data_IF_538202656153
#
_entry.id   IF_538202656153
#
_cell.length_a   1.000
_cell.length_b   1.000
_cell.length_c   1.000
_cell.angle_alpha   90.00
_cell.angle_beta   90.00
_cell.angle_gamma   90.00
#
_symmetry.space_group_name_H-M   'P 1'
#
loop_
_entity.id
_entity.type
_entity.pdbx_description
1 polymer ?
#
# COMPACT_ATOMS: atom_id res chain seq x y z
N UNK A 1 -31.93 -0.35 -8.74
CA UNK A 1 -32.74 -1.65 -8.71
C UNK A 1 -31.36 -2.45 -8.53
N UNK A 2 -31.49 -3.70 -7.47
CA UNK A 2 -30.76 -5.01 -7.24
C UNK A 2 -31.27 -5.93 -8.38
N UNK A 3 -30.21 -6.92 -9.02
CA UNK A 3 -30.48 -7.78 -9.51
C UNK A 3 -31.11 -9.28 -9.02
N UNK A 4 -32.02 -10.17 -9.75
CA UNK A 4 -33.02 -10.68 -9.59
C UNK A 4 -31.88 -11.96 -8.25
N UNK A 5 -30.89 -12.23 -8.59
CA UNK A 5 -29.76 -13.16 -7.77
C UNK A 5 -30.26 -12.14 -6.63
N UNK A 6 -29.27 -11.49 -6.08
CA UNK A 6 -29.46 -10.50 -5.22
C UNK A 6 -30.79 -10.62 -4.25
N UNK A 7 -31.67 -10.38 -5.26
CA UNK A 7 -32.74 -9.53 -4.90
C UNK A 7 -33.67 -11.22 -4.18
N UNK A 8 -33.30 -12.35 -4.56
CA UNK A 8 -33.73 -14.04 -3.96
C UNK A 8 -33.53 -13.82 -2.56
N UNK A 9 -31.47 -13.85 -2.55
CA UNK A 9 -30.93 -13.87 -1.25
C UNK A 9 -31.64 -13.33 -0.36
N UNK A 10 -31.41 -11.80 -0.70
CA UNK A 10 -32.07 -10.75 0.46
C UNK A 10 -33.42 -11.19 0.98
N UNK A 11 -34.60 -11.57 0.42
CA UNK A 11 -35.65 -11.22 0.25
C UNK A 11 -35.50 -13.31 1.13
N UNK A 12 -34.72 -14.45 0.93
CA UNK A 12 -34.88 -15.42 1.95
C UNK A 12 -34.45 -15.24 3.21
N UNK A 13 -32.82 -14.59 3.39
CA UNK A 13 -32.35 -14.27 3.94
C UNK A 13 -32.50 -12.95 4.97
N UNK A 14 -34.12 -12.19 5.11
CA UNK A 14 -34.54 -11.21 5.43
C UNK A 14 -34.38 -10.93 6.67
N UNK A 15 -34.75 -12.19 7.84
CA UNK A 15 -34.51 -12.50 8.95
C UNK A 15 -33.42 -11.73 9.41
N UNK A 16 -32.35 -12.44 8.97
CA UNK A 16 -31.04 -12.92 10.14
C UNK A 16 -30.38 -11.15 9.09
N UNK A 17 -31.02 -10.62 7.80
CA UNK A 17 -30.15 -9.50 7.29
C UNK A 17 -30.56 -7.88 8.23
N UNK A 18 -31.90 -8.05 8.30
CA UNK A 18 -32.64 -7.12 9.44
C UNK A 18 -31.57 -7.24 10.46
N UNK A 19 -31.81 -8.18 11.36
CA UNK A 19 -31.18 -8.20 12.60
C UNK A 19 -29.66 -8.03 12.68
N UNK A 20 -28.88 -7.83 11.62
CA UNK A 20 -27.05 -7.30 11.32
C UNK A 20 -27.49 -5.79 11.13
N UNK A 21 -28.86 -5.35 10.44
CA UNK A 21 -28.99 -3.69 10.14
C UNK A 21 -29.48 -3.41 11.38
N UNK A 22 -29.97 -3.84 12.19
CA UNK A 22 -30.46 -3.39 13.67
C UNK A 22 -29.43 -3.28 14.64
N UNK A 23 -28.05 -4.49 14.39
CA UNK A 23 -26.97 -4.23 15.32
C UNK A 23 -25.89 -3.49 15.19
N UNK A 24 -25.74 -3.15 13.47
CA UNK A 24 -25.28 -2.23 12.96
C UNK A 24 -25.57 -0.47 14.00
N UNK A 25 -27.24 -0.76 13.46
CA UNK A 25 -27.30 0.83 14.17
C UNK A 25 -27.12 0.60 15.58
N UNK A 26 -27.64 -0.16 16.23
CA UNK A 26 -27.05 0.29 17.82
C UNK A 26 -25.44 0.21 18.62
N UNK A 27 -24.62 -0.21 17.57
CA UNK A 27 -22.86 -0.09 17.39
C UNK A 27 -22.66 1.31 16.72
N UNK A 28 -23.46 1.60 15.86
CA UNK A 28 -23.18 3.64 15.19
C UNK A 28 -24.65 4.10 14.99
N UNK A 29 -24.91 4.69 16.17
CA UNK A 29 -25.84 5.51 15.72
C UNK A 29 -25.60 6.62 14.92
N UNK A 30 -26.43 6.65 13.92
CA UNK A 30 -26.35 8.11 12.73
C UNK A 30 -25.77 7.46 11.38
N UNK A 31 -25.81 5.93 11.99
CA UNK A 31 -25.38 5.37 10.45
C UNK A 31 -26.36 5.48 8.77
N UNK A 32 -26.13 5.88 7.78
CA UNK A 32 -26.65 6.36 6.69
C UNK A 32 -27.07 5.41 5.82
N UNK A 33 -28.40 4.84 6.26
CA UNK A 33 -28.75 3.58 5.79
C UNK A 33 -28.80 3.61 4.01
N UNK A 34 -28.96 5.24 3.39
CA UNK A 34 -29.58 5.35 2.09
C UNK A 34 -27.63 5.22 0.95
N UNK A 35 -26.90 5.67 2.32
CA UNK A 35 -25.22 5.11 1.84
C UNK A 35 -25.17 3.61 1.35
N UNK A 36 -25.82 2.98 2.59
CA UNK A 36 -25.31 1.95 2.64
C UNK A 36 -26.38 0.82 1.43
N UNK A 37 -27.61 1.15 1.11
CA UNK A 37 -28.41 0.84 -0.06
C UNK A 37 -27.79 1.30 -1.50
N UNK A 38 -26.87 2.43 -1.46
CA UNK A 38 -26.17 2.62 -2.72
C UNK A 38 -24.99 1.65 -2.90
N UNK A 39 -24.17 1.32 -2.05
CA UNK A 39 -22.92 0.56 -1.34
C UNK A 39 -23.69 -0.73 -2.22
N UNK A 40 -25.13 -1.82 -1.54
CA UNK A 40 -25.60 -2.68 -2.23
C UNK A 40 -25.87 -2.99 -3.61
N UNK A 41 -26.67 -1.75 -4.23
CA UNK A 41 -26.53 -1.62 -5.46
C UNK A 41 -25.60 -1.33 -6.27
N UNK A 42 -24.30 -0.36 -6.13
CA UNK A 42 -23.21 -0.13 -6.66
C UNK A 42 -22.19 -1.55 -6.94
N UNK A 43 -21.78 -2.01 -5.50
CA UNK A 43 -20.76 -2.47 -5.37
C UNK A 43 -21.55 -3.82 -5.45
N UNK A 44 -22.45 -4.34 -4.39
CA UNK A 44 -22.38 -5.65 -4.01
C UNK A 44 -23.20 -6.13 -5.15
N UNK A 45 -24.11 -6.01 -5.70
CA UNK A 45 -25.22 -6.42 -6.51
C UNK A 45 -24.34 -6.56 -7.88
N UNK A 46 -23.13 -5.80 -8.27
CA UNK A 46 -22.16 -6.29 -9.74
C UNK A 46 -21.91 -7.54 -9.29
N UNK A 47 -20.98 -7.79 -8.07
CA UNK A 47 -19.98 -8.69 -7.69
C UNK A 47 -20.79 -9.97 -7.71
N UNK A 48 -22.20 -9.88 -7.19
CA UNK A 48 -23.13 -10.68 -7.20
C UNK A 48 -23.37 -11.54 -8.34
N UNK A 49 -23.93 -10.28 -9.27
CA UNK A 49 -23.54 -10.74 -10.77
C UNK A 49 -22.84 -11.86 -11.46
N UNK A 50 -21.42 -11.50 -11.20
CA UNK A 50 -20.11 -11.82 -11.61
C UNK A 50 -20.19 -13.47 -11.04
N UNK A 51 -20.74 -13.14 -10.12
CA UNK A 51 -19.82 -14.71 -9.19
C UNK A 51 -21.15 -15.51 -9.65
N UNK A 52 -22.57 -15.04 -9.82
CA UNK A 52 -23.69 -15.92 -9.76
C UNK A 52 -24.18 -17.33 -11.05
N UNK A 53 -22.72 -17.31 -11.64
CA UNK A 53 -22.82 -18.69 -12.53
C UNK A 53 -21.90 -19.85 -11.96
N UNK A 54 -21.30 -19.76 -10.62
CA UNK A 54 -20.22 -20.13 -10.05
C UNK A 54 -20.97 -21.59 -9.18
N UNK A 55 -21.26 -21.12 -7.78
CA UNK A 55 -22.41 -22.00 -7.08
C UNK A 55 -23.44 -21.55 -6.30
N UNK A 56 -24.36 -21.56 -6.58
CA UNK A 56 -25.78 -21.44 -5.39
C UNK A 56 -25.45 -21.05 -3.81
N UNK A 57 -24.85 -22.38 -3.15
CA UNK A 57 -24.62 -22.26 -2.04
C UNK A 57 -23.72 -21.23 -2.15
N UNK A 58 -22.51 -21.67 -2.34
CA UNK A 58 -21.73 -20.46 -1.80
C UNK A 58 -21.80 -19.04 -2.47
N UNK A 59 -23.17 -18.81 -3.26
CA UNK A 59 -23.27 -17.25 -3.81
C UNK A 59 -23.59 -16.74 -2.66
N UNK A 60 -25.01 -18.09 -1.64
CA UNK A 60 -25.16 -16.88 -0.52
C UNK A 60 -24.90 -16.89 0.40
N UNK A 61 -23.84 -17.53 0.72
CA UNK A 61 -22.77 -17.53 2.01
C UNK A 61 -22.06 -16.24 1.15
N UNK A 62 -21.17 -16.04 0.23
CA UNK A 62 -20.64 -14.70 -0.03
C UNK A 62 -21.45 -13.36 0.11
N UNK A 63 -22.88 -13.17 0.06
CA UNK A 63 -23.66 -12.54 0.29
C UNK A 63 -23.86 -12.27 1.15
N UNK A 64 -23.91 -13.20 2.59
CA UNK A 64 -24.25 -12.97 3.51
C UNK A 64 -22.64 -12.13 4.76
N UNK A 65 -22.02 -12.77 4.37
CA UNK A 65 -20.33 -11.82 4.37
C UNK A 65 -20.15 -10.55 4.40
N UNK A 66 -20.43 -10.37 2.37
CA UNK A 66 -20.17 -9.08 1.67
C UNK A 66 -20.80 -8.36 2.71
N UNK A 67 -22.77 -8.67 2.74
CA UNK A 67 -23.37 -7.55 3.57
C UNK A 67 -22.72 -6.67 4.59
N UNK A 68 -22.73 -8.58 5.77
CA UNK A 68 -22.16 -7.65 7.37
C UNK A 68 -21.12 -6.87 7.09
N UNK A 69 -19.85 -7.33 6.08
CA UNK A 69 -18.97 -6.27 6.09
C UNK A 69 -19.25 -5.00 5.55
N UNK A 70 -19.72 -4.85 4.36
CA UNK A 70 -20.42 -3.75 4.09
C UNK A 70 -21.04 -3.06 4.66
N UNK A 71 -22.17 -3.55 5.39
CA UNK A 71 -22.68 -2.47 6.79
C UNK A 71 -21.77 -1.99 7.77
N UNK A 72 -20.59 -2.90 8.36
CA UNK A 72 -19.60 -1.83 9.14
C UNK A 72 -18.69 -1.50 7.76
N UNK A 73 -18.26 -1.50 6.70
CA UNK A 73 -17.36 -0.47 6.01
C UNK A 73 -17.99 0.80 5.87
N UNK A 74 -19.42 0.86 5.30
CA UNK A 74 -20.39 2.01 5.45
C UNK A 74 -20.59 2.89 6.54
N UNK A 75 -20.62 2.20 7.39
CA UNK A 75 -20.88 2.49 8.47
C UNK A 75 -19.65 3.09 9.49
N UNK A 76 -18.11 3.59 8.79
CA UNK A 76 -17.13 3.39 8.92
C UNK A 76 -16.32 4.75 7.82
N UNK A 77 -17.41 4.97 6.75
CA UNK A 77 -17.40 6.37 5.93
C UNK A 77 -15.99 5.30 5.24
N UNK A 78 -15.87 3.96 5.03
CA UNK A 78 -14.58 3.53 4.02
C UNK A 78 -14.97 2.91 3.01
N UNK A 79 -16.92 2.91 2.54
CA UNK A 79 -17.22 2.37 1.92
C UNK A 79 -18.42 3.17 1.08
N UNK A 80 -19.24 2.91 0.01
CA UNK A 80 -20.33 3.80 -0.71
C UNK A 80 -20.14 5.48 -0.96
N UNK A 81 -20.52 5.90 -1.15
CA UNK A 81 -21.04 7.18 -1.70
C UNK A 81 -20.35 8.32 -0.82
N UNK A 82 -20.56 8.28 0.49
CA UNK A 82 -19.73 8.92 1.51
C UNK A 82 -17.74 8.15 2.01
N UNK A 83 -17.38 7.57 1.37
CA UNK A 83 -16.18 7.24 1.39
C UNK A 83 -15.73 8.08 1.14
N UNK A 84 -14.63 8.45 2.02
CA UNK A 84 -13.40 9.31 1.18
C UNK A 84 -12.39 8.71 -0.11
N UNK A 85 -12.44 7.46 0.28
CA UNK A 85 -11.88 7.07 -1.19
C UNK A 85 -12.70 6.35 -1.73
N UNK A 86 -12.09 5.92 -2.71
CA UNK A 86 -13.03 4.75 -3.80
C UNK A 86 -12.29 3.06 -3.83
N UNK A 87 -11.50 2.98 -3.05
CA UNK A 87 -11.11 1.91 -3.20
C UNK A 87 -11.71 0.81 -2.37
N UNK A 88 -12.28 0.81 -1.72
CA UNK A 88 -13.19 -0.50 -1.23
C UNK A 88 -14.31 -0.66 -2.52
N UNK A 89 -14.87 0.12 -3.04
CA UNK A 89 -15.96 -0.16 -4.17
C UNK A 89 -15.22 -1.13 -4.97
N UNK A 90 -14.34 -0.26 -5.61
CA UNK A 90 -13.25 -0.62 -6.32
C UNK A 90 -12.60 -1.76 -6.55
N UNK A 91 -12.12 -2.87 -5.84
CA UNK A 91 -11.75 -3.69 -5.18
C UNK A 91 -12.84 -4.47 -4.94
N UNK A 92 -13.67 -4.45 -4.71
CA UNK A 92 -14.75 -5.97 -4.45
C UNK A 92 -15.17 -6.22 -6.11
N UNK A 93 -15.10 -4.99 -6.38
CA UNK A 93 -15.28 -5.06 -7.83
C UNK A 93 -14.66 -5.77 -9.11
N UNK A 94 -13.63 -4.89 -9.00
CA UNK A 94 -12.40 -5.53 -9.72
C UNK A 94 -11.85 -7.16 -9.36
N UNK A 95 -11.83 -7.52 -7.92
CA UNK A 95 -11.21 -8.90 -7.50
C UNK A 95 -12.03 -9.79 -7.11
N UNK A 96 -13.24 -9.52 -7.04
CA UNK A 96 -14.56 -10.62 -6.89
C UNK A 96 -14.23 -11.94 -7.17
N UNK A 97 -14.44 -11.64 -8.75
CA UNK A 97 -14.33 -12.78 -10.19
C UNK A 97 -12.86 -13.17 -10.01
N UNK A 98 -12.03 -12.63 -9.72
CA UNK A 98 -10.67 -13.06 -9.47
C UNK A 98 -9.79 -13.96 -8.99
N UNK A 99 -11.01 -13.91 -7.71
CA UNK A 99 -10.96 -14.72 -6.04
C UNK A 99 -11.99 -15.62 -6.08
N UNK A 100 -12.57 -15.54 -7.09
CA UNK A 100 -13.95 -16.58 -6.51
C UNK A 100 -13.18 -17.82 -6.10
N UNK A 101 -12.62 -18.83 -5.97
CA UNK A 101 -12.37 -19.76 -5.36
C UNK A 101 -12.23 -19.71 -3.48
N UNK A 102 -11.20 -18.38 -3.72
CA UNK A 102 -11.22 -18.36 -2.38
C UNK A 102 -12.17 -17.80 -1.86
N UNK A 103 -13.04 -16.82 -2.41
CA UNK A 103 -14.58 -16.65 -1.74
C UNK A 103 -15.60 -17.97 -1.41
N UNK A 104 -15.53 -18.63 -2.37
CA UNK A 104 -16.03 -20.12 -2.58
C UNK A 104 -16.21 -20.49 -1.00
N UNK A 105 -14.75 -20.57 -0.58
CA UNK A 105 -14.01 -21.37 0.66
C UNK A 105 -14.24 -20.52 1.33
N UNK A 106 -13.82 -19.35 1.91
CA UNK A 106 -13.91 -18.33 2.53
C UNK A 106 -14.44 -16.78 2.41
N UNK A 107 -15.76 -16.83 2.02
CA UNK A 107 -15.79 -15.61 2.07
C UNK A 107 -15.34 -14.25 2.89
N UNK A 108 -15.76 -14.66 4.20
CA UNK A 108 -15.60 -13.27 5.36
C UNK A 108 -13.84 -13.23 5.24
N UNK A 109 -13.12 -13.95 5.52
CA UNK A 109 -11.84 -13.75 5.18
C UNK A 109 -11.30 -13.27 4.63
N UNK A 110 -11.72 -13.42 3.14
CA UNK A 110 -10.95 -13.15 1.62
C UNK A 110 -11.52 -11.61 1.57
N UNK A 111 -12.90 -11.09 1.56
CA UNK A 111 -13.22 -9.89 1.85
C UNK A 111 -12.76 -9.04 2.44
N UNK A 112 -12.28 -9.54 3.61
CA UNK A 112 -11.69 -8.99 5.17
C UNK A 112 -10.76 -8.62 4.70
N UNK A 113 -9.77 -9.86 3.76
CA UNK A 113 -8.04 -9.20 3.71
C UNK A 113 -7.66 -8.32 2.69
N UNK A 114 -8.96 -8.60 1.86
CA UNK A 114 -8.85 -7.39 1.06
C UNK A 114 -9.00 -5.73 1.16
N UNK A 115 -10.48 -5.76 2.08
CA UNK A 115 -10.58 -4.79 2.28
C UNK A 115 -9.48 -4.06 3.58
N UNK A 116 -9.20 -4.86 4.28
CA UNK A 116 -7.83 -4.32 5.04
C UNK A 116 -6.71 -3.99 4.76
N UNK A 117 -6.00 -4.39 3.05
CA UNK A 117 -4.97 -3.97 2.73
C UNK A 117 -5.00 -2.70 1.60
N UNK A 118 -6.45 -2.39 1.25
CA UNK A 118 -6.80 -1.67 0.49
C UNK A 118 -7.13 -0.17 1.93
N UNK A 119 -7.63 -0.50 2.78
CA UNK A 119 -7.72 0.67 3.64
C UNK A 119 -6.57 1.20 4.34
N UNK A 120 -5.23 0.48 4.64
CA UNK A 120 -4.02 0.53 4.81
C UNK A 120 -3.47 1.41 3.86
N UNK A 121 -3.60 0.69 2.29
CA UNK A 121 -3.07 1.35 1.35
C UNK A 121 -3.16 3.10 0.90
N UNK A 122 -4.77 3.05 0.70
CA UNK A 122 -4.92 4.41 0.68
C UNK A 122 -4.90 5.32 1.99
N UNK A 123 -4.53 4.54 3.23
CA UNK A 123 -3.99 5.71 4.30
C UNK A 123 -2.64 6.23 4.03
N UNK A 124 -2.02 5.85 3.09
CA UNK A 124 -0.53 6.07 2.74
C UNK A 124 -0.45 7.40 1.42
N UNK A 125 -0.07 8.53 1.56
CA UNK A 125 0.29 8.90 0.82
C UNK A 125 1.07 8.96 -0.65
N UNK A 126 0.58 8.89 -1.44
CA UNK A 126 1.44 8.42 -2.55
C UNK A 126 1.70 7.08 -3.16
N UNK A 127 0.88 6.45 -2.28
CA UNK A 127 0.86 5.05 -2.83
C UNK A 127 -0.24 4.78 -3.83
N UNK A 128 -0.34 3.76 -5.38
CA UNK A 128 -0.96 3.77 -6.26
C UNK A 128 -1.43 2.61 -5.78
N UNK A 129 -3.13 2.71 -5.14
CA UNK A 129 -3.91 1.83 -4.82
C UNK A 129 -4.36 0.98 -6.15
N UNK A 130 -4.31 1.83 -7.36
CA UNK A 130 -5.10 1.37 -8.31
C UNK A 130 -4.52 0.31 -8.81
N UNK A 131 -2.77 0.87 -9.32
CA UNK A 131 -1.99 -0.72 -9.42
C UNK A 131 -1.67 -1.56 -8.59
N UNK A 132 -1.50 -1.35 -7.17
CA UNK A 132 -2.77 -2.91 -6.60
C UNK A 132 -3.69 -3.52 -7.21
N UNK A 133 -4.69 -2.85 -6.58
CA UNK A 133 -5.78 -3.46 -7.33
C UNK A 133 -5.51 -4.32 -8.89
N UNK A 134 -5.31 -3.60 -9.83
CA UNK A 134 -4.86 -4.29 -11.20
C UNK A 134 -3.99 -5.44 -10.72
N UNK A 135 -3.18 -5.45 -10.27
CA UNK A 135 -1.63 -6.28 -10.39
C UNK A 135 -2.16 -7.42 -9.69
N UNK A 136 -3.43 -7.08 -8.45
CA UNK A 136 -3.79 -8.61 -7.76
C UNK A 136 -4.58 -9.32 -8.42
N UNK A 137 -5.86 -8.30 -9.45
CA UNK A 137 -6.51 -8.82 -10.26
C UNK A 137 -6.06 -10.12 -11.25
N UNK A 138 -4.75 -9.78 -11.72
CA UNK A 138 -4.08 -10.83 -12.56
C UNK A 138 -3.26 -11.83 -11.88
N UNK A 139 -3.24 -11.53 -10.50
CA UNK A 139 -2.11 -12.91 -9.97
C UNK A 139 -3.57 -13.60 -8.97
N UNK A 140 -4.64 -13.26 -8.45
CA UNK A 140 -5.29 -13.89 -7.33
C UNK A 140 -5.95 -14.94 -8.20
N UNK A 141 -5.76 -15.02 -9.79
CA UNK A 141 -6.87 -16.36 -9.52
C UNK A 141 -5.89 -17.26 -9.57
N UNK A 142 -4.20 -17.22 -9.58
CA UNK A 142 -3.23 -18.48 -9.55
C UNK A 142 -2.78 -18.62 -7.80
N UNK A 143 -3.40 -17.90 -6.94
CA UNK A 143 -3.49 -17.80 -5.48
C UNK A 143 -4.48 -18.98 -5.06
N UNK A 144 -3.89 -20.07 -4.83
CA UNK A 144 -4.84 -21.56 -3.93
C UNK A 144 -5.46 -21.07 -2.75
N UNK A 145 -4.44 -20.40 -2.02
CA UNK A 145 -4.86 -20.12 -0.22
C UNK A 145 -4.84 -18.38 -0.15
N UNK A 146 -5.52 -18.30 0.71
CA UNK A 146 -5.52 -16.87 1.56
C UNK A 146 -4.02 -16.80 1.90
N UNK A 147 -3.29 -17.74 2.28
CA UNK A 147 -1.91 -17.33 2.37
C UNK A 147 -1.18 -16.71 1.22
N UNK A 148 -1.50 -17.56 0.09
CA UNK A 148 -1.01 -17.01 -0.95
C UNK A 148 -1.32 -15.29 -1.64
N UNK A 149 -2.74 -15.37 -1.63
CA UNK A 149 -3.10 -13.91 -1.81
C UNK A 149 -2.99 -12.81 -0.93
N UNK A 150 -2.60 -13.21 0.59
CA UNK A 150 -1.60 -12.09 1.68
C UNK A 150 -0.66 -12.36 0.79
N UNK A 151 0.86 -12.87 0.72
CA UNK A 151 1.87 -12.91 0.02
C UNK A 151 1.90 -11.95 -1.26
N UNK A 152 1.32 -12.47 -2.11
CA UNK A 152 1.16 -12.13 -3.18
C UNK A 152 0.55 -9.97 -3.03
N UNK A 153 -0.69 -9.99 -2.22
CA UNK A 153 -0.68 -8.86 -2.14
C UNK A 153 0.59 -7.53 -1.27
N UNK A 154 0.84 -8.58 -0.61
CA UNK A 154 2.45 -7.75 0.43
C UNK A 154 3.14 -7.38 -0.60
N UNK A 155 3.74 -8.04 -2.01
CA UNK A 155 4.61 -8.34 -2.76
C UNK A 155 4.04 -6.78 -3.67
N UNK A 156 3.12 -6.65 -4.46
CA UNK A 156 2.11 -5.95 -5.17
C UNK A 156 2.23 -4.47 -4.25
N UNK A 157 1.89 -4.56 -3.11
CA UNK A 157 1.61 -3.55 -2.07
C UNK A 157 3.68 -2.97 -2.01
N UNK A 158 4.62 -3.36 -1.91
CA UNK A 158 5.63 -3.26 -2.14
C UNK A 158 5.44 -2.40 -3.41
N UNK A 159 5.24 -2.99 -4.69
CA UNK A 159 5.56 -2.20 -6.28
C UNK A 159 4.90 -1.01 -6.22
N UNK A 160 3.42 -0.95 -5.31
CA UNK A 160 2.71 0.36 -5.34
C UNK A 160 3.40 1.22 -4.91
N UNK A 161 4.36 1.12 -3.70
CA UNK A 161 5.21 2.24 -2.87
C UNK A 161 5.13 1.99 -1.98
N UNK A 162 5.01 1.05 -0.61
CA UNK A 162 5.08 0.55 0.35
C UNK A 162 6.41 0.08 0.73
N UNK A 163 7.51 1.27 0.61
CA UNK A 163 8.47 0.20 0.52
C UNK A 163 9.72 -0.19 2.21
N UNK A 164 8.61 -0.27 2.88
CA UNK A 164 9.18 -0.27 4.06
C UNK A 164 8.48 -2.26 4.12
N UNK A 165 7.64 -2.43 3.45
CA UNK A 165 7.11 -3.66 3.11
C UNK A 165 7.94 -4.81 2.57
N UNK A 166 9.15 -4.15 1.63
CA UNK A 166 10.13 -5.01 1.24
C UNK A 166 10.71 -6.22 1.55
N UNK A 167 10.91 -6.13 2.81
CA UNK A 167 11.81 -6.79 3.55
C UNK A 167 10.98 -8.42 3.69
N UNK A 168 9.94 -7.99 4.69
CA UNK A 168 8.67 -8.55 4.84
C UNK A 168 8.43 -9.45 3.43
N UNK A 169 7.65 -8.51 2.80
CA UNK A 169 7.42 -9.38 1.53
C UNK A 169 8.15 -10.38 0.68
N UNK A 170 9.42 -9.85 0.48
CA UNK A 170 10.35 -10.78 0.34
C UNK A 170 10.99 -12.21 0.96
N UNK A 171 10.82 -12.09 2.31
CA UNK A 171 10.84 -13.13 3.27
C UNK A 171 9.71 -13.56 3.29
N UNK A 172 8.04 -13.69 3.18
CA UNK A 172 7.42 -14.26 2.35
C UNK A 172 7.07 -14.63 1.07
N UNK A 173 7.59 -14.33 0.19
CA UNK A 173 7.66 -14.63 -1.18
C UNK A 173 8.17 -16.33 -1.30
N UNK A 174 9.43 -16.71 -0.26
CA UNK A 174 9.80 -17.74 -0.51
C UNK A 174 8.73 -19.13 0.00
N UNK A 175 7.41 -18.60 0.34
CA UNK A 175 5.98 -19.66 0.30
C UNK A 175 5.51 -19.84 0.00
N UNK A 176 5.44 -19.41 -1.53
CA UNK A 176 4.42 -19.16 -2.34
C UNK A 176 5.26 -20.05 -3.73
N UNK A 177 4.59 -20.15 -4.72
CA UNK A 177 5.14 -20.78 -6.28
C UNK A 177 5.77 -19.81 -7.08
N UNK A 178 7.17 -19.93 -7.13
CA UNK A 178 8.22 -18.98 -7.60
C UNK A 178 8.07 -18.62 -8.67
N UNK A 179 7.19 -18.73 -9.64
CA UNK A 179 6.65 -18.22 -10.74
C UNK A 179 5.56 -17.01 -10.61
N UNK A 180 5.06 -17.52 -9.28
CA UNK A 180 4.01 -16.33 -9.05
C UNK A 180 4.46 -14.91 -8.28
N UNK A 181 5.33 -15.74 -7.45
CA UNK A 181 6.25 -14.45 -6.54
C UNK A 181 6.97 -13.57 -7.93
N UNK A 182 8.14 -14.12 -9.19
CA UNK A 182 8.88 -13.60 -9.63
C UNK A 182 7.46 -12.50 -10.66
N UNK A 183 6.11 -13.17 -10.88
CA UNK A 183 5.41 -12.35 -11.57
C UNK A 183 4.55 -11.47 -10.65
N UNK A 184 4.25 -11.74 -9.34
CA UNK A 184 4.28 -9.88 -8.56
C UNK A 184 4.66 -9.33 -8.07
N UNK A 185 6.14 -9.38 -8.60
CA UNK A 185 7.55 -8.40 -8.54
C UNK A 185 7.28 -7.82 -9.81
N UNK A 186 6.83 -8.27 -10.98
CA UNK A 186 6.80 -7.53 -12.31
C UNK A 186 7.53 -7.95 -13.25
N UNK A 187 8.47 -9.30 -12.84
CA UNK A 187 9.31 -9.98 -13.71
C UNK A 187 8.93 -11.41 -13.94
N UNK A 188 7.29 -11.63 -14.43
CA UNK A 188 7.15 -13.09 -14.67
C UNK A 188 7.88 -13.77 -15.49
N UNK A 189 8.54 -12.94 -16.53
CA UNK A 189 9.43 -14.27 -17.32
C UNK A 189 11.03 -14.49 -16.99
N UNK A 190 11.21 -14.39 -15.35
CA UNK A 190 12.54 -14.42 -14.64
C UNK A 190 12.47 -15.71 -13.65
N UNK A 191 13.53 -16.35 -13.53
CA UNK A 191 13.19 -17.38 -12.42
C UNK A 191 13.44 -16.51 -11.12
N UNK A 192 12.83 -16.56 -10.22
CA UNK A 192 13.00 -16.52 -8.93
C UNK A 192 14.36 -16.76 -8.05
N UNK A 193 14.61 -17.21 -7.97
CA UNK A 193 16.15 -17.62 -7.85
C UNK A 193 17.14 -16.98 -8.61
N UNK A 194 16.57 -16.33 -9.17
CA UNK A 194 17.96 -15.10 -9.61
C UNK A 194 17.02 -13.43 -9.47
N UNK A 195 16.29 -13.61 -9.39
CA UNK A 195 15.50 -12.32 -8.83
C UNK A 195 15.87 -12.16 -7.50
N UNK A 196 15.27 -12.75 -6.75
CA UNK A 196 15.46 -12.66 -4.90
C UNK A 196 17.00 -12.17 -5.01
N UNK A 197 17.82 -12.76 -5.21
CA UNK A 197 19.14 -12.25 -3.97
C UNK A 197 19.43 -11.02 -4.98
N UNK A 198 18.63 -10.36 -6.12
CA UNK A 198 19.03 -9.35 -6.36
C UNK A 198 18.05 -8.01 -5.82
N UNK A 199 17.02 -8.23 -6.13
CA UNK A 199 15.88 -7.37 -4.93
C UNK A 199 16.38 -7.48 -3.73
N UNK A 200 17.05 -8.53 -2.95
CA UNK A 200 17.37 -8.20 -1.66
C UNK A 200 18.98 -7.61 -1.44
N UNK A 201 19.78 -7.85 -2.51
CA UNK A 201 21.14 -6.57 -2.44
C UNK A 201 21.08 -5.51 -2.54
N UNK A 202 20.16 -4.77 -3.70
CA UNK A 202 19.92 -3.95 -4.12
C UNK A 202 18.48 -3.49 -4.06
N UNK A 203 18.32 -2.52 -3.55
CA UNK A 203 17.05 -1.59 -3.16
C UNK A 203 16.42 -0.81 -3.85
N UNK A 204 17.48 -0.35 -5.07
CA UNK A 204 17.22 0.51 -5.88
C UNK A 204 17.05 -0.11 -7.30
N UNK A 205 17.44 -1.46 -7.62
CA UNK A 205 17.16 -2.38 -8.79
C UNK A 205 15.81 -2.28 -8.69
N UNK A 206 14.98 -2.11 -9.82
CA UNK A 206 13.96 -2.13 -10.56
C UNK A 206 13.94 -3.24 -11.56
N UNK A 207 13.11 -4.35 -11.59
CA UNK A 207 13.01 -5.33 -12.42
C UNK A 207 12.85 -4.99 -13.90
N UNK A 208 12.34 -4.03 -14.02
CA UNK A 208 11.83 -3.58 -15.87
C UNK A 208 12.42 -2.13 -15.75
N UNK A 209 12.74 -1.79 -15.28
CA UNK A 209 13.55 -0.02 -15.37
C UNK A 209 15.29 -0.03 -15.04
N UNK A 210 15.63 -1.16 -14.14
CA UNK A 210 17.02 -1.58 -13.81
C UNK A 210 17.37 -0.69 -12.39
N UNK A 211 18.68 0.44 -12.31
CA UNK A 211 18.82 0.96 -11.13
C UNK A 211 18.04 2.30 -11.27
N UNK A 212 17.08 2.39 -10.31
CA UNK A 212 16.61 4.08 -10.41
C UNK A 212 17.74 5.16 -9.64
N UNK A 213 18.45 5.40 -10.60
CA UNK A 213 19.63 6.07 -10.17
C UNK A 213 19.56 7.69 -10.00
N UNK A 214 18.08 8.13 -9.92
CA UNK A 214 17.98 9.06 -9.48
C UNK A 214 17.06 9.28 -8.28
N UNK A 215 16.81 8.30 -7.41
CA UNK A 215 16.84 8.76 -6.23
C UNK A 215 14.82 8.95 -6.12
N UNK A 216 14.62 9.34 -5.35
CA UNK A 216 13.37 9.93 -4.61
C UNK A 216 13.36 11.44 -4.20
N UNK A 217 12.35 11.75 -4.24
CA UNK A 217 12.19 12.82 -3.51
C UNK A 217 10.67 12.97 -2.61
N UNK A 218 11.02 13.10 -1.27
CA UNK A 218 10.27 12.80 0.06
C UNK A 218 10.06 14.14 0.84
N UNK A 219 8.83 13.82 1.25
CA UNK A 219 8.36 15.35 2.11
C UNK A 219 6.99 15.98 1.49
N UNK A 220 7.47 17.23 2.17
CA UNK A 220 6.71 18.78 1.92
C UNK A 220 6.01 19.24 3.14
N UNK A 221 5.88 20.62 3.23
CA UNK A 221 5.41 21.25 4.24
C UNK A 221 4.03 20.84 4.61
N UNK A 222 3.97 21.08 6.23
CA UNK A 222 2.65 20.28 6.51
C UNK A 222 1.61 21.44 6.36
N UNK A 223 1.71 22.72 5.68
CA UNK A 223 0.93 23.63 4.74
C UNK A 223 0.20 23.32 3.82
N UNK A 224 0.72 22.24 3.21
CA UNK A 224 0.35 21.77 1.80
C UNK A 224 0.59 20.19 2.12
N UNK A 225 0.22 19.34 3.26
CA UNK A 225 -0.13 18.70 3.25
C UNK A 225 0.91 17.43 3.38
N UNK A 226 1.89 18.01 3.32
CA UNK A 226 3.22 17.11 3.77
C UNK A 226 3.17 17.03 5.37
N UNK A 227 4.48 15.66 5.55
CA UNK A 227 4.40 15.48 6.90
C UNK A 227 5.51 16.11 7.82
N UNK A 228 6.39 17.54 7.37
CA UNK A 228 7.31 18.36 7.55
C UNK A 228 6.50 19.48 7.97
N UNK A 229 6.93 20.03 8.92
CA UNK A 229 6.56 21.51 9.57
C UNK A 229 7.47 22.60 9.76
N UNK A 230 8.77 21.88 9.94
CA UNK A 230 10.33 22.97 9.69
C UNK A 230 10.97 21.89 8.55
N UNK A 231 12.41 22.42 7.93
CA UNK A 231 13.11 21.82 7.21
C UNK A 231 13.43 20.26 8.21
N UNK A 232 13.86 19.08 7.44
CA UNK A 232 14.14 18.50 8.08
C UNK A 232 15.13 17.72 8.56
N UNK A 233 15.73 17.31 9.14
CA UNK A 233 17.18 16.82 9.83
C UNK A 233 17.19 15.38 9.61
N UNK A 234 17.98 15.07 9.03
CA UNK A 234 18.06 13.01 9.28
C UNK A 234 19.62 12.70 9.43
N UNK A 235 18.76 11.70 10.05
CA UNK A 235 20.06 10.55 10.52
C UNK A 235 19.58 9.41 9.86
N UNK A 236 20.95 8.25 9.63
CA UNK A 236 20.88 7.18 8.55
C UNK A 236 20.74 5.95 9.70
N UNK A 237 19.91 4.65 9.82
CA UNK A 237 19.90 3.59 10.10
C UNK A 237 19.69 2.32 9.37
N UNK A 238 19.36 1.29 10.08
CA UNK A 238 19.31 -0.20 9.14
C UNK A 238 18.64 0.06 8.20
N UNK A 239 17.44 0.53 8.00
CA UNK A 239 16.39 0.06 6.92
C UNK A 239 15.97 1.72 6.23
N UNK A 240 16.71 2.73 7.01
CA UNK A 240 16.40 3.77 5.88
C UNK A 240 16.84 5.39 6.51
N UNK A 241 15.91 6.49 6.95
CA UNK A 241 16.48 7.33 7.80
C UNK A 241 15.63 7.47 8.96
N UNK A 242 15.83 7.84 9.88
CA UNK A 242 15.10 8.87 11.00
C UNK A 242 15.13 10.60 10.73
N UNK A 243 13.96 11.28 10.75
CA UNK A 243 13.82 12.30 10.47
C UNK A 243 13.31 12.98 11.36
N UNK A 244 14.13 14.41 12.08
CA UNK A 244 13.30 15.59 12.78
C UNK A 244 12.85 16.49 11.95
N UNK A 245 11.28 16.73 12.53
CA UNK A 245 11.12 18.09 11.99
C UNK A 245 9.93 18.80 13.18
N UNK A 246 10.63 19.82 13.39
CA UNK A 246 10.27 20.84 14.88
C UNK A 246 10.18 19.51 15.98
N UNK A 247 9.10 19.22 16.58
CA UNK A 247 8.93 18.69 17.59
C UNK A 247 8.37 16.87 16.95
N UNK A 248 8.44 16.66 16.32
CA UNK A 248 7.66 15.12 14.84
C UNK A 248 8.97 14.63 14.66
N UNK A 249 8.62 12.88 15.10
CA UNK A 249 9.61 12.27 14.57
C UNK A 249 8.89 11.32 13.03
N UNK A 250 10.12 11.02 12.50
CA UNK A 250 9.69 10.38 11.16
C UNK A 250 10.54 9.17 10.54
N UNK A 251 9.88 7.82 10.16
CA UNK A 251 11.17 7.17 9.71
C UNK A 251 10.69 7.39 7.93
N UNK A 252 11.41 7.50 7.14
CA UNK A 252 11.72 7.64 5.56
C UNK A 252 12.05 6.08 5.23
N UNK A 253 11.27 5.48 4.48
CA UNK A 253 12.27 4.18 3.75
C UNK A 253 11.65 4.72 2.26
N UNK A 254 12.40 4.17 1.72
CA UNK A 254 13.10 4.40 -0.08
C UNK A 254 13.73 3.34 -0.56
N UNK A 255 12.76 3.48 -1.53
CA UNK A 255 13.29 1.94 -2.88
C UNK A 255 13.30 2.41 -3.94
N UNK A 256 13.28 1.52 -4.98
CA UNK A 256 12.97 1.32 -6.37
C UNK A 256 11.59 1.68 -6.43
N UNK A 257 10.93 1.12 -5.92
CA UNK A 257 9.25 1.04 -5.96
C UNK A 257 8.46 2.54 -5.42
N UNK A 258 8.96 3.00 -4.45
CA UNK A 258 8.38 3.89 -3.66
C UNK A 258 8.97 4.58 -2.48
N UNK A 259 8.56 5.13 -2.07
CA UNK A 259 8.61 6.06 -0.47
C UNK A 259 7.86 5.71 0.49
N UNK A 260 8.03 5.95 1.53
CA UNK A 260 6.56 5.99 2.81
C UNK A 260 7.56 7.14 3.98
N UNK A 261 6.77 7.47 4.55
CA UNK A 261 6.93 8.49 5.77
C UNK A 261 6.21 7.73 7.13
N UNK A 262 6.91 7.00 8.04
CA UNK A 262 6.27 6.57 8.61
C UNK A 262 6.41 7.15 10.61
N UNK A 263 5.95 7.57 11.47
CA UNK A 263 5.54 7.56 12.28
C UNK A 263 7.16 6.79 13.28
N UNK A 264 7.67 8.19 14.03
CA UNK A 264 8.96 7.64 14.75
C UNK A 264 9.06 8.55 16.42
N UNK A 265 9.99 7.87 17.09
CA UNK A 265 10.05 8.72 18.28
C UNK A 265 11.68 9.63 18.41
N UNK A 266 11.63 10.33 19.43
CA UNK A 266 12.73 11.16 19.72
C UNK A 266 13.96 10.08 20.40
N UNK A 267 13.96 8.46 20.69
CA UNK A 267 14.79 7.79 20.98
C UNK A 267 15.19 7.14 19.96
N UNK A 268 13.75 6.71 18.87
CA UNK A 268 14.87 6.39 17.64
C UNK A 268 16.23 7.30 16.55
N UNK A 269 15.26 8.50 16.98
CA UNK A 269 16.52 9.34 15.97
C UNK A 269 17.67 9.97 17.13
N UNK A 270 17.81 9.72 18.71
CA UNK A 270 18.56 9.51 19.43
C UNK A 270 19.49 8.75 18.52
N UNK A 271 19.25 7.41 19.22
CA UNK A 271 19.95 5.89 18.56
C UNK A 271 20.38 6.08 17.41
N UNK A 272 19.78 6.53 16.55
CA UNK A 272 20.12 6.27 15.10
C UNK A 272 21.60 6.90 14.91
N UNK A 273 22.87 6.33 14.23
CA UNK A 273 24.00 5.96 14.01
C UNK A 273 24.24 7.70 13.62
N UNK A 274 24.77 8.47 14.17
CA UNK A 274 25.30 9.94 13.46
C UNK A 274 26.10 9.99 12.16
N UNK A 275 26.34 8.76 11.76
CA UNK A 275 26.98 8.65 10.43
C UNK A 275 27.21 9.99 9.95
N UNK A 276 28.22 10.42 9.77
CA UNK A 276 29.02 11.71 9.93
C UNK A 276 27.67 12.45 8.64
N UNK A 277 27.03 13.05 9.37
CA UNK A 277 25.79 13.94 8.25
C UNK A 277 27.18 15.09 7.64
N UNK A 278 27.16 15.01 6.75
CA UNK A 278 28.01 15.72 5.53
C UNK A 278 27.60 17.01 4.73
N UNK A 279 28.28 18.29 4.76
CA UNK A 279 27.86 19.52 3.98
C UNK A 279 28.69 18.81 2.77
N UNK A 280 27.87 19.60 2.02
CA UNK A 280 28.24 19.22 0.79
C UNK A 280 27.93 20.36 -0.20
N UNK A 281 28.91 21.17 -1.17
CA UNK A 281 28.75 22.13 -1.96
C UNK A 281 27.53 21.67 -2.97
N UNK A 282 26.57 22.70 -3.17
CA UNK A 282 25.82 22.86 -4.10
C UNK A 282 26.60 23.28 -5.72
N UNK A 283 26.39 22.85 -6.99
CA UNK A 283 27.25 23.26 -8.06
C UNK A 283 26.39 23.36 -8.77
N UNK A 284 26.50 23.86 -9.91
CA UNK A 284 25.38 23.71 -11.02
C UNK A 284 25.40 22.52 -11.75
N UNK A 285 25.71 21.09 -11.45
CA UNK A 285 25.81 20.09 -12.02
C UNK A 285 25.37 19.15 -10.89
N UNK A 286 24.59 19.67 -9.50
CA UNK A 286 23.98 19.32 -8.81
C UNK A 286 24.72 19.24 -7.24
N UNK A 287 25.03 17.97 -6.77
CA UNK A 287 25.38 17.61 -5.58
C UNK A 287 26.29 15.95 -6.02
N UNK A 288 27.95 16.30 -5.35
CA UNK A 288 28.45 15.20 -5.51
C UNK A 288 28.00 14.26 -4.07
N UNK A 289 27.85 13.06 -4.47
CA UNK A 289 27.67 12.46 -3.80
C UNK A 289 28.14 10.86 -3.43
N UNK A 290 29.04 11.17 -2.95
CA UNK A 290 30.50 9.78 -2.83
C UNK A 290 30.78 9.53 -4.01
N UNK A 291 31.68 10.43 -4.67
CA UNK A 291 32.00 11.12 -6.18
C UNK A 291 31.27 10.72 -7.12
N UNK A 292 30.07 10.36 -7.39
CA UNK A 292 29.27 10.83 -7.66
C UNK A 292 27.72 12.48 -7.81
N UNK A 293 28.08 13.11 -9.27
CA UNK A 293 27.41 14.25 -9.54
C UNK A 293 26.00 13.93 -9.79
N UNK A 294 25.08 14.19 -8.78
CA UNK A 294 23.49 13.67 -8.59
C UNK A 294 22.65 15.05 -9.09
N UNK A 295 22.22 15.72 -10.31
CA UNK A 295 21.30 16.73 -10.51
C UNK A 295 19.98 16.44 -9.84
N UNK A 296 20.34 17.41 -8.50
CA UNK A 296 19.32 17.51 -7.46
C UNK A 296 18.84 19.05 -7.81
N UNK A 297 17.65 19.41 -7.48
CA UNK A 297 17.41 20.84 -7.02
C UNK A 297 17.40 21.27 -5.88
N UNK A 298 18.31 21.83 -4.83
CA UNK A 298 18.37 22.29 -2.91
C UNK A 298 18.30 23.32 -3.74
N UNK A 299 17.34 24.36 -3.11
CA UNK A 299 17.80 25.19 -2.48
C UNK A 299 19.20 25.89 -1.67
N UNK A 300 19.91 27.07 -1.72
CA UNK A 300 20.83 27.74 -1.31
C UNK A 300 22.20 26.81 -1.63
N UNK A 301 23.31 27.34 -0.78
CA UNK A 301 24.98 27.08 -1.78
C UNK A 301 25.22 25.57 -0.96
N UNK A 302 24.55 25.11 0.19
CA UNK A 302 25.39 23.44 0.55
C UNK A 302 23.68 22.77 0.66
N UNK A 303 24.05 21.53 0.97
CA UNK A 303 23.30 20.91 1.46
C UNK A 303 23.76 19.71 2.50
N UNK A 304 23.10 19.54 3.55
CA UNK A 304 23.29 18.15 4.70
C UNK A 304 22.88 17.07 3.70
N UNK A 305 23.84 16.17 4.19
CA UNK A 305 24.15 14.92 3.30
C UNK A 305 24.04 13.20 5.10
N UNK A 306 23.09 12.62 4.93
CA UNK A 306 23.23 11.45 6.08
C UNK A 306 23.33 10.22 5.26
N UNK A 307 24.47 9.55 5.47
CA UNK A 307 24.77 8.20 4.55
C UNK A 307 24.68 7.19 5.27
N UNK A 308 23.58 6.66 4.68
CA UNK A 308 23.17 5.05 4.74
C UNK A 308 24.43 4.13 4.80
N UNK A 309 23.76 2.47 4.33
CA UNK A 309 24.63 1.58 3.68
C UNK A 309 24.74 1.30 2.43
N UNK A 310 23.28 1.89 1.65
CA UNK A 310 22.83 1.94 0.25
C UNK A 310 22.22 2.98 -0.05
N UNK A 311 22.33 4.02 0.64
CA UNK A 311 21.30 5.75 0.25
C UNK A 311 22.13 6.77 0.74
N UNK A 312 21.77 7.64 0.70
CA UNK A 312 22.44 9.17 0.88
C UNK A 312 21.37 10.51 1.36
N UNK A 313 20.51 11.01 2.03
CA UNK A 313 19.62 11.68 2.30
C UNK A 313 19.99 13.17 1.93
N UNK A 314 19.86 13.93 1.33
CA UNK A 314 20.23 15.02 1.01
C UNK A 314 18.84 16.05 1.77
N UNK A 315 19.40 17.12 2.50
CA UNK A 315 18.26 17.85 2.95
C UNK A 315 18.98 19.32 3.09
N UNK A 316 18.29 20.51 3.68
CA UNK A 316 18.73 21.80 3.69
C UNK A 316 17.41 22.54 4.43
N UNK A 317 17.99 23.73 5.52
CA UNK A 317 17.40 24.36 5.96
C UNK A 317 16.40 25.37 5.36
N UNK A 318 16.33 25.05 3.98
CA UNK A 318 15.78 25.77 2.78
C UNK A 318 14.51 25.14 2.55
N UNK A 319 14.82 23.36 2.38
CA UNK A 319 13.38 22.91 2.22
C UNK A 319 12.63 22.32 3.13
N UNK A 320 11.46 22.13 2.83
CA UNK A 320 10.75 20.48 3.22
C UNK A 320 10.67 19.65 2.75
N UNK A 321 11.72 19.35 2.13
CA UNK A 321 12.40 17.50 1.21
C UNK A 321 13.05 16.96 1.86
N UNK A 322 13.37 16.06 1.27
CA UNK A 322 14.64 15.03 1.42
C UNK A 322 14.86 14.59 0.16
N UNK A 323 15.68 14.65 -0.31
CA UNK A 323 16.58 13.71 -1.72
C UNK A 323 17.31 12.47 -0.93
N UNK A 324 16.69 11.28 -1.43
CA UNK A 324 16.83 10.21 -1.14
C UNK A 324 17.42 9.53 -2.15
N UNK A 325 18.72 9.29 -2.72
CA UNK A 325 19.48 8.83 -3.81
C UNK A 325 20.22 7.31 -3.45
N UNK A 326 20.44 6.77 -4.62
CA UNK A 326 21.36 5.38 -4.19
C UNK A 326 22.52 5.97 -4.01
N UNK A 327 23.78 5.60 -3.24
CA UNK A 327 25.23 5.12 -2.87
C UNK A 327 25.61 4.16 -3.38
N UNK A 328 26.22 3.84 -4.17
CA UNK A 328 26.87 2.76 -5.26
C UNK A 328 27.96 2.25 -3.79
N UNK A 329 27.60 0.91 -3.38
CA UNK A 329 28.78 0.11 -2.96
C UNK A 329 29.82 0.24 -3.10
#
# INVERSE_FOLDING_TARGET
MVSALLANVLAARRPLLNQRVAEARHRTPGMDLSAFRAFVSDTLDPMCVDLGSVDEQATVAIIEAAFGIGLDLVAQGLAGPGARQPWIDRAWRELALPMRHLLTTAPADTLGTVSNAVVRLGGVPGIDVGRWISDLATLAPRCATLEALRTVGALCAWRAGMAHLRVAALDQAGRIDPSLAAAAVGAPDQAWTDLEPRLRADRWWHPEHGVASQGRTVGGFTGFGGPFAEPPVARATADGFVVQSGERWFLVVCDAFGAVVLPATAAEFTQADVGSVKTLPITPRGVNVTGRDVAVRIPGESASAALGRHSAALFSPLTHYLHVLPVSA
#
